data_IF_577284403578
#
_entry.id   IF_577284403578
#
_cell.length_a   1.000
_cell.length_b   1.000
_cell.length_c   1.000
_cell.angle_alpha   90.00
_cell.angle_beta   90.00
_cell.angle_gamma   90.00
#
_symmetry.space_group_name_H-M   'P 1'
#
loop_
_entity.id
_entity.type
_entity.pdbx_description
1 polymer ?
#
# COMPACT_ATOMS: atom_id res chain seq x y z
N UNK A 1 46.23 -16.12 -22.99
CA UNK A 1 45.58 -15.06 -21.97
C UNK A 1 44.49 -14.65 -22.18
N UNK A 2 43.59 -14.99 -21.38
CA UNK A 2 41.78 -14.30 -21.27
C UNK A 2 41.35 -14.86 -20.32
N UNK A 3 42.02 -13.92 -18.71
CA UNK A 3 41.20 -14.18 -17.79
C UNK A 3 39.75 -13.95 -17.28
N UNK A 4 39.03 -14.83 -16.57
CA UNK A 4 38.16 -14.24 -15.83
C UNK A 4 36.76 -14.06 -16.36
N UNK A 5 35.80 -14.34 -15.86
CA UNK A 5 34.40 -14.21 -15.90
C UNK A 5 33.89 -15.33 -15.00
N UNK A 6 33.91 -15.67 -13.76
CA UNK A 6 33.40 -16.32 -12.76
C UNK A 6 32.21 -15.35 -12.11
N UNK A 7 31.21 -15.88 -12.28
CA UNK A 7 29.96 -15.26 -12.23
C UNK A 7 28.78 -16.40 -12.07
N UNK A 8 29.14 -18.08 -11.15
CA UNK A 8 28.25 -18.84 -11.09
C UNK A 8 27.53 -19.49 -9.36
N UNK A 9 28.23 -18.56 -8.17
CA UNK A 9 28.00 -18.83 -7.07
C UNK A 9 27.97 -17.95 -6.00
N UNK A 10 26.87 -17.39 -6.03
CA UNK A 10 26.22 -16.33 -5.23
C UNK A 10 24.34 -16.62 -5.24
N UNK A 11 24.65 -17.49 -3.75
CA UNK A 11 23.01 -17.68 -3.31
C UNK A 11 22.26 -18.83 -4.08
N UNK A 12 22.96 -20.08 -4.16
CA UNK A 12 21.93 -21.32 -4.01
C UNK A 12 22.16 -21.91 -2.77
N UNK A 13 21.01 -21.01 -1.44
CA UNK A 13 21.42 -21.80 -0.55
C UNK A 13 20.79 -21.22 0.39
N UNK A 14 20.22 -19.60 0.73
CA UNK A 14 19.84 -18.85 1.81
C UNK A 14 18.70 -19.07 1.73
N UNK A 15 18.19 -19.56 3.12
CA UNK A 15 16.93 -19.76 3.20
C UNK A 15 15.32 -18.82 2.43
N UNK A 16 14.40 -18.83 1.91
CA UNK A 16 13.32 -18.39 1.56
C UNK A 16 13.43 -16.44 2.19
N UNK A 17 13.25 -16.77 3.52
CA UNK A 17 13.46 -15.42 4.52
C UNK A 17 14.35 -15.03 4.19
N UNK A 18 15.34 -15.14 4.83
CA UNK A 18 16.63 -14.51 4.29
C UNK A 18 16.75 -13.54 3.40
N UNK A 19 16.44 -14.14 2.08
CA UNK A 19 16.62 -13.48 1.12
C UNK A 19 15.26 -12.49 1.03
N UNK A 20 14.32 -12.67 1.20
CA UNK A 20 13.08 -11.99 1.35
C UNK A 20 13.18 -10.78 2.06
N UNK A 21 14.01 -11.03 3.68
CA UNK A 21 14.58 -10.04 4.18
C UNK A 21 15.60 -9.18 3.63
N UNK A 22 16.61 -9.47 3.30
CA UNK A 22 17.37 -8.57 2.22
C UNK A 22 16.78 -8.00 1.21
N UNK A 23 16.15 -8.59 0.41
CA UNK A 23 15.57 -7.52 -0.24
C UNK A 23 14.28 -6.32 -0.18
N UNK A 24 13.49 -6.42 1.22
CA UNK A 24 13.39 -6.11 1.55
C UNK A 24 14.04 -4.37 2.54
N UNK A 25 15.04 -5.11 3.30
CA UNK A 25 16.34 -3.71 3.38
C UNK A 25 16.72 -2.82 2.45
N UNK A 26 16.96 -3.49 1.30
CA UNK A 26 17.54 -3.16 -0.06
C UNK A 26 15.83 -2.20 -0.27
N UNK A 27 14.69 -2.51 -0.59
CA UNK A 27 13.34 -2.08 -1.22
C UNK A 27 13.85 -0.49 0.04
N UNK A 28 13.38 -0.97 1.52
CA UNK A 28 13.78 0.45 2.34
C UNK A 28 14.92 1.46 2.29
N UNK A 29 15.85 1.18 1.98
CA UNK A 29 16.76 2.03 1.13
C UNK A 29 16.65 2.90 0.10
N UNK A 30 15.34 2.49 -0.75
CA UNK A 30 15.22 3.22 -1.83
C UNK A 30 15.53 2.63 -3.14
N UNK A 31 16.27 1.46 -3.33
CA UNK A 31 16.96 0.42 -4.01
C UNK A 31 15.87 -0.11 -5.12
N UNK A 32 15.68 0.21 -6.27
CA UNK A 32 14.93 -0.24 -7.45
C UNK A 32 15.04 -1.90 -7.73
N UNK A 33 13.65 -2.52 -8.06
CA UNK A 33 13.69 -3.86 -8.55
C UNK A 33 14.66 -4.66 -9.05
N UNK A 34 14.63 -4.00 -9.97
CA UNK A 34 15.80 -4.55 -10.89
C UNK A 34 17.43 -4.75 -10.70
N UNK A 35 17.92 -3.82 -9.74
CA UNK A 35 19.06 -3.50 -8.94
C UNK A 35 19.34 -4.31 -8.16
N UNK A 36 18.17 -4.37 -7.33
CA UNK A 36 17.65 -5.32 -6.26
C UNK A 36 18.11 -6.73 -6.79
N UNK A 37 17.32 -6.91 -8.15
CA UNK A 37 17.45 -8.23 -8.61
C UNK A 37 18.90 -8.89 -8.94
N UNK A 38 19.93 -7.50 -9.46
CA UNK A 38 21.02 -7.83 -9.87
C UNK A 38 21.95 -8.26 -8.43
N UNK A 39 21.58 -7.25 -7.32
CA UNK A 39 22.36 -7.77 -6.29
C UNK A 39 22.12 -8.90 -5.53
N UNK A 40 20.86 -9.92 -5.71
CA UNK A 40 20.78 -11.16 -5.23
C UNK A 40 20.97 -12.13 -5.89
N UNK A 41 21.14 -11.66 -6.97
CA UNK A 41 21.49 -13.15 -8.65
C UNK A 41 20.09 -13.28 -8.57
N UNK A 42 18.99 -12.60 -8.59
CA UNK A 42 17.58 -13.43 -9.06
C UNK A 42 16.88 -12.39 -10.39
N UNK A 43 15.83 -12.54 -10.52
CA UNK A 43 14.95 -12.09 -11.84
C UNK A 43 14.33 -10.97 -11.26
N UNK A 44 13.55 -9.71 -11.59
CA UNK A 44 13.62 -8.52 -11.34
C UNK A 44 12.07 -9.34 -10.66
N UNK A 45 11.04 -10.42 -11.43
CA UNK A 45 10.33 -10.39 -11.02
C UNK A 45 9.97 -11.28 -9.45
N UNK A 46 11.59 -11.83 -9.34
CA UNK A 46 11.50 -12.76 -7.94
C UNK A 46 11.66 -11.59 -6.98
N UNK A 47 12.74 -10.78 -7.69
CA UNK A 47 13.01 -9.43 -6.50
C UNK A 47 12.04 -8.84 -5.65
N UNK A 48 10.83 -8.62 -6.58
CA UNK A 48 9.68 -8.52 -6.05
C UNK A 48 8.74 -9.19 -5.19
N UNK A 49 8.49 -10.88 -5.68
CA UNK A 49 7.84 -11.86 -5.25
C UNK A 49 8.72 -11.74 -3.27
N UNK A 50 10.30 -11.44 -3.55
CA UNK A 50 10.80 -11.73 -2.22
C UNK A 50 10.28 -10.23 -1.51
N UNK A 51 10.29 -9.63 -2.02
CA UNK A 51 9.81 -7.73 -1.12
C UNK A 51 8.55 -7.88 -0.70
N UNK A 52 7.62 -8.44 -1.99
CA UNK A 52 5.82 -8.80 -0.93
C UNK A 52 5.66 -9.89 -0.14
N UNK A 53 6.56 -10.99 0.17
CA UNK A 53 7.03 -12.12 0.84
C UNK A 53 7.58 -11.47 1.92
N UNK A 54 8.59 -10.62 2.36
CA UNK A 54 8.69 -9.96 3.45
C UNK A 54 7.80 -9.31 4.25
N UNK A 55 7.13 -8.32 2.92
CA UNK A 55 5.93 -7.41 3.58
C UNK A 55 4.78 -8.56 3.96
N UNK A 56 4.29 -9.39 3.73
CA UNK A 56 3.33 -10.10 4.26
C UNK A 56 3.80 -10.58 5.23
N UNK A 57 4.85 -11.38 5.58
CA UNK A 57 5.15 -12.24 7.04
C UNK A 57 5.63 -11.28 7.95
N UNK A 58 5.57 -9.75 7.84
CA UNK A 58 5.71 -8.58 9.20
C UNK A 58 4.00 -8.19 9.02
N UNK A 59 3.04 -8.58 8.77
CA UNK A 59 2.13 -8.55 8.47
C UNK A 59 1.72 -6.58 8.06
N UNK A 60 2.87 -6.11 7.53
CA UNK A 60 2.52 -4.72 7.61
C UNK A 60 1.55 -4.60 6.24
N UNK A 61 0.88 -4.33 6.44
CA UNK A 61 -0.37 -4.20 6.44
C UNK A 61 -0.57 -3.57 4.91
N UNK A 62 -1.54 -3.51 3.75
CA UNK A 62 -1.53 -2.98 2.64
C UNK A 62 -1.51 -1.56 2.53
N UNK A 63 -1.83 -1.11 3.72
CA UNK A 63 -1.75 0.42 4.15
C UNK A 63 -0.42 1.04 4.12
N UNK A 64 0.16 0.56 4.73
CA UNK A 64 1.98 0.97 5.12
C UNK A 64 2.71 1.01 3.96
N UNK A 65 2.23 -0.20 2.95
CA UNK A 65 3.12 -0.49 1.85
C UNK A 65 2.51 0.85 1.16
N UNK A 66 1.28 1.57 0.57
CA UNK A 66 0.92 2.44 0.21
C UNK A 66 1.31 3.85 0.50
N UNK A 67 1.43 3.92 1.60
CA UNK A 67 2.21 5.05 2.22
C UNK A 67 3.61 4.94 2.20
N UNK A 68 4.12 4.58 2.23
CA UNK A 68 5.43 4.13 1.74
C UNK A 68 6.02 4.34 0.31
N UNK A 69 4.65 4.07 -0.91
CA UNK A 69 5.26 3.98 -2.13
C UNK A 69 4.48 5.66 -2.18
N UNK A 70 3.51 5.97 -1.80
CA UNK A 70 2.76 7.47 -1.67
C UNK A 70 4.40 8.58 -1.50
N UNK A 71 4.66 8.24 -0.67
CA UNK A 71 5.96 9.11 0.16
C UNK A 71 6.97 9.34 -0.86
N UNK A 72 7.62 8.12 -1.71
CA UNK A 72 8.38 8.17 -2.70
C UNK A 72 8.05 8.81 -3.86
N UNK A 73 6.73 8.81 -4.33
CA UNK A 73 6.35 9.22 -5.10
C UNK A 73 6.30 11.00 -4.94
N UNK A 74 6.16 11.20 -3.66
CA UNK A 74 6.24 12.67 -3.66
C UNK A 74 7.58 13.38 -3.51
N UNK A 75 8.38 12.62 -3.14
CA UNK A 75 9.99 13.13 -2.81
C UNK A 75 10.39 13.39 -4.47
N UNK A 76 9.55 12.27 -5.22
CA UNK A 76 10.32 12.39 -6.49
C UNK A 76 9.62 13.71 -7.33
N UNK A 77 8.75 13.54 -7.25
CA UNK A 77 7.57 14.69 -7.70
C UNK A 77 8.40 15.81 -7.08
N UNK A 78 8.85 15.98 -5.80
CA UNK A 78 9.52 17.64 -5.58
C UNK A 78 10.46 17.49 -6.12
N UNK A 79 11.35 16.86 -6.23
CA UNK A 79 12.73 16.91 -6.96
C UNK A 79 12.38 17.34 -8.38
N UNK A 80 11.47 17.37 -9.06
CA UNK A 80 11.72 17.77 -10.52
C UNK A 80 10.55 19.39 -10.66
N UNK A 81 10.33 19.86 -9.63
CA UNK A 81 8.92 21.43 -9.51
C UNK A 81 9.82 22.13 -9.78
N UNK A 82 11.41 22.73 -9.39
CA UNK A 82 12.20 23.26 -9.78
C UNK A 82 12.26 23.33 -11.74
N UNK A 83 12.52 22.13 -12.13
CA UNK A 83 12.77 21.79 -13.49
C UNK A 83 11.34 22.07 -14.19
N UNK A 84 10.51 21.21 -13.56
CA UNK A 84 9.04 21.75 -14.41
C UNK A 84 8.75 23.14 -14.47
N UNK A 85 8.94 24.21 -13.49
CA UNK A 85 8.36 25.28 -13.47
C UNK A 85 9.54 26.17 -14.50
N UNK A 86 10.75 25.24 -14.81
CA UNK A 86 11.73 25.94 -16.03
C UNK A 86 11.35 26.08 -17.10
N UNK A 87 10.19 24.69 -17.57
CA UNK A 87 9.57 24.69 -18.86
C UNK A 87 10.38 23.52 -19.46
N UNK A 88 11.02 22.59 -18.84
CA UNK A 88 11.75 21.42 -18.75
C UNK A 88 10.84 20.01 -19.30
N UNK A 89 10.54 20.41 -20.47
CA UNK A 89 9.72 19.05 -21.32
C UNK A 89 9.77 17.71 -20.54
N UNK A 90 11.16 17.44 -20.64
CA UNK A 90 11.42 16.23 -20.03
C UNK A 90 11.16 16.08 -18.38
N UNK A 91 11.32 16.77 -17.72
CA UNK A 91 10.94 17.03 -16.27
C UNK A 91 9.08 16.73 -16.13
N UNK A 92 8.31 18.00 -17.03
CA UNK A 92 7.39 17.84 -17.14
C UNK A 92 6.55 16.41 -17.30
N UNK A 93 6.88 15.32 -18.44
CA UNK A 93 6.72 14.53 -18.50
C UNK A 93 6.86 12.99 -17.72
N UNK A 94 8.09 13.43 -16.94
CA UNK A 94 8.24 12.81 -15.73
C UNK A 94 7.50 12.89 -14.52
N UNK A 95 6.87 14.21 -14.54
CA UNK A 95 6.03 14.88 -13.10
C UNK A 95 4.74 14.28 -13.64
N UNK A 96 4.02 13.83 -15.07
CA UNK A 96 2.86 13.65 -15.00
C UNK A 96 2.87 12.05 -15.04
N UNK A 97 4.07 11.42 -15.34
CA UNK A 97 3.72 9.85 -14.90
C UNK A 97 4.16 9.86 -13.53
N UNK A 98 5.18 10.42 -12.46
CA UNK A 98 5.01 10.47 -11.25
C UNK A 98 3.36 10.44 -10.71
N UNK A 99 2.95 11.15 -10.73
CA UNK A 99 1.35 11.37 -10.82
C UNK A 99 0.45 10.60 -11.40
N UNK A 100 0.35 9.88 -12.74
CA UNK A 100 -0.39 8.92 -12.76
C UNK A 100 -0.21 7.67 -11.90
N UNK A 101 1.20 7.57 -11.83
CA UNK A 101 1.69 6.50 -10.65
C UNK A 101 1.03 6.74 -9.33
N UNK A 102 0.73 7.87 -8.66
CA UNK A 102 0.39 8.19 -7.67
C UNK A 102 -1.20 7.98 -7.70
N UNK A 103 -1.95 8.16 -8.35
CA UNK A 103 -3.19 7.95 -8.52
C UNK A 103 -3.71 6.45 -8.74
N UNK A 104 -2.68 5.35 -9.54
CA UNK A 104 -2.70 4.08 -9.21
C UNK A 104 -2.66 3.20 -8.22
N UNK A 105 -1.72 4.17 -6.56
CA UNK A 105 -1.68 3.59 -5.67
C UNK A 105 -3.01 3.74 -5.05
N UNK A 106 -3.90 5.09 -4.94
CA UNK A 106 -4.77 5.68 -4.39
C UNK A 106 -5.90 4.57 -4.58
N UNK A 107 -6.09 4.78 -6.40
CA UNK A 107 -6.81 3.71 -6.82
C UNK A 107 -7.50 2.50 -6.31
N UNK A 108 -5.92 1.72 -6.11
CA UNK A 108 -5.43 0.25 -5.91
C UNK A 108 -6.40 0.15 -4.48
N UNK A 109 -6.27 1.22 -3.39
CA UNK A 109 -6.73 1.13 -2.19
C UNK A 109 -8.46 1.64 -2.04
N UNK A 110 -8.86 2.45 -2.76
CA UNK A 110 -10.37 2.75 -2.87
C UNK A 110 -10.59 1.12 -3.47
N UNK A 111 -10.15 0.63 -4.03
CA UNK A 111 -10.93 -0.34 -4.81
C UNK A 111 -11.02 -1.91 -4.00
N UNK A 112 -9.57 -1.68 -2.95
CA UNK A 112 -9.64 -2.75 -1.59
C UNK A 112 -10.50 -2.26 -0.76
N UNK A 113 -11.38 -0.91 -0.32
CA UNK A 113 -11.77 -0.79 0.81
C UNK A 113 -13.33 -1.08 0.10
N UNK A 114 -13.60 -1.15 -1.10
CA UNK A 114 -15.31 -1.52 -1.63
C UNK A 114 -16.00 -2.97 -1.10
N UNK A 115 -14.80 -3.58 0.35
CA UNK A 115 -15.36 -5.01 0.92
C UNK A 115 -16.40 -4.54 1.63
N UNK A 116 -17.67 -4.27 1.25
CA UNK A 116 -18.68 -4.39 1.87
C UNK A 116 -18.98 -3.61 3.45
N UNK A 117 -18.24 -2.90 3.57
CA UNK A 117 -17.91 -1.92 5.07
C UNK A 117 -17.92 -0.69 4.90
N UNK A 118 -18.70 -0.30 3.78
CA UNK A 118 -19.25 1.17 3.59
C UNK A 118 -19.67 2.20 4.38
N UNK A 119 -19.12 3.68 4.49
CA UNK A 119 -19.99 4.00 4.90
C UNK A 119 -21.34 4.28 5.42
N UNK A 120 -22.03 3.87 4.10
CA UNK A 120 -23.35 3.27 4.38
C UNK A 120 -23.91 2.31 4.81
N UNK A 121 -23.14 1.62 5.23
CA UNK A 121 -23.72 -0.24 6.01
C UNK A 121 -23.66 0.28 7.54
N UNK A 122 -22.35 1.33 7.80
CA UNK A 122 -22.40 2.03 9.41
C UNK A 122 -23.64 2.88 9.17
N UNK A 123 -23.79 3.85 8.22
CA UNK A 123 -25.02 4.59 8.31
C UNK A 123 -26.82 3.80 8.29
N UNK A 124 -26.61 2.62 7.77
CA UNK A 124 -27.34 1.70 7.95
C UNK A 124 -27.97 1.09 9.20
N UNK A 125 -26.98 0.37 9.52
CA UNK A 125 -26.80 0.20 10.98
C UNK A 125 -27.27 1.40 12.15
N UNK A 126 -26.47 2.77 12.04
CA UNK A 126 -26.93 3.73 12.62
C UNK A 126 -28.48 4.38 12.92
N UNK A 127 -28.77 4.01 11.46
CA UNK A 127 -30.82 3.81 11.41
C UNK A 127 -31.14 3.04 12.32
N UNK A 128 -31.26 1.76 11.90
CA UNK A 128 -31.89 0.84 12.22
C UNK A 128 -31.72 1.10 13.91
N UNK A 129 -30.85 1.26 14.54
CA UNK A 129 -30.30 1.19 16.32
C UNK A 129 -31.25 2.59 17.25
N UNK A 130 -31.45 3.45 15.80
CA UNK A 130 -32.50 4.52 16.18
C UNK A 130 -33.45 4.60 15.88
N UNK A 131 -34.04 3.49 15.31
CA UNK A 131 -35.77 3.12 15.45
C UNK A 131 -35.69 2.15 16.22
N UNK A 132 -35.07 0.96 16.70
CA UNK A 132 -35.24 0.39 17.80
C UNK A 132 -35.34 0.60 19.44
N UNK A 133 -34.38 2.34 19.26
CA UNK A 133 -34.25 2.89 20.58
C UNK A 133 -35.37 4.11 20.96
N UNK A 134 -36.16 4.46 19.60
CA UNK A 134 -37.65 5.10 19.49
C UNK A 134 -38.79 4.29 19.40
N UNK A 135 -39.18 3.16 19.32
CA UNK A 135 -39.62 1.75 19.46
C UNK A 135 -39.58 1.48 21.29
N UNK A 136 -38.51 1.37 21.52
CA UNK A 136 -38.07 0.96 23.20
C UNK A 136 -38.78 1.70 24.04
N UNK A 137 -38.95 3.55 23.64
CA UNK A 137 -38.76 4.78 24.39
C UNK A 137 -40.50 4.68 24.04
N UNK A 138 -40.83 4.49 23.35
CA UNK A 138 -42.43 4.43 22.95
C UNK A 138 -43.73 3.05 23.82
N UNK A 139 -42.88 1.98 23.88
CA UNK A 139 -43.24 0.73 24.71
C UNK A 139 -43.20 1.17 26.26
N UNK A 140 -42.70 1.58 26.48
CA UNK A 140 -41.55 1.98 27.80
C UNK A 140 -42.60 3.20 28.20
N UNK A 141 -42.67 3.99 27.18
CA UNK A 141 -43.95 5.03 27.79
C UNK A 141 -45.50 4.61 27.86
N UNK A 142 -45.56 3.56 27.30
CA UNK A 142 -47.17 2.94 26.84
C UNK A 142 -47.11 2.41 28.54
N UNK A 143 -46.14 1.33 28.81
CA UNK A 143 -46.74 0.93 30.18
C UNK A 143 -46.36 1.74 31.60
N UNK A 144 -45.98 2.81 31.35
CA UNK A 144 -46.04 3.81 32.26
C UNK A 144 -47.34 4.69 32.74
N UNK A 145 -48.05 4.81 31.28
CA UNK A 145 -49.30 5.54 31.08
C UNK A 145 -50.33 4.52 31.70
N UNK A 146 -50.25 2.72 31.66
CA UNK A 146 -51.25 1.64 32.05
C UNK A 146 -50.74 1.80 33.48
N UNK A 147 -49.79 1.94 34.14
CA UNK A 147 -49.60 1.74 35.69
C UNK A 147 -50.17 3.28 36.21
N UNK A 148 -50.03 4.26 35.58
CA UNK A 148 -50.82 5.54 36.31
C UNK A 148 -52.23 5.50 36.07
N UNK A 149 -53.14 4.54 35.24
CA UNK A 149 -54.35 4.50 34.86
C UNK A 149 -55.26 3.57 36.11
#
# INVERSE_FOLDING_TARGET
MCGDEEWGEVIVGASRDVAAQQALQLRKAGVGYAKIAEQLGVSQARAYDLVTAALRAREETADIRARLDLERLDAMLLGLWKRIGQGDAKAVAQGLEVMRMRADVLADRAAAGDSGAGVGDYLAAVKAAARENREAQQDTGLRLRAVES
#
